data_IF_373872566242
#
_entry.id   IF_373872566242
#
_cell.length_a   1.000
_cell.length_b   1.000
_cell.length_c   1.000
_cell.angle_alpha   90.00
_cell.angle_beta   90.00
_cell.angle_gamma   90.00
#
_symmetry.space_group_name_H-M   'P 1'
#
loop_
_entity.id
_entity.type
_entity.pdbx_description
1 polymer ?
#
# COMPACT_ATOMS: atom_id res chain seq x y z
N UNK A 1 2.32 8.15 -14.84
CA UNK A 1 2.30 6.96 -15.67
C UNK A 1 2.53 6.01 -14.46
N UNK A 2 1.37 4.79 -14.39
CA UNK A 2 1.08 3.81 -13.81
C UNK A 2 0.94 2.30 -14.32
N UNK A 3 1.77 1.24 -13.59
CA UNK A 3 2.13 0.34 -13.93
C UNK A 3 0.47 -0.56 -13.94
N UNK A 4 -0.19 0.19 -12.92
CA UNK A 4 -1.69 -0.82 -12.66
C UNK A 4 -2.37 0.61 -12.17
N UNK A 5 -3.71 0.32 -13.48
CA UNK A 5 -5.08 1.29 -12.95
C UNK A 5 -6.19 0.51 -13.53
N UNK A 6 -7.61 1.38 -12.99
CA UNK A 6 -8.41 0.53 -13.33
C UNK A 6 -8.92 -0.18 -14.78
N UNK A 7 -9.33 -1.04 -14.80
CA UNK A 7 -10.47 -1.80 -14.01
C UNK A 7 -9.67 -2.59 -12.61
N UNK A 8 -8.17 -2.63 -12.57
CA UNK A 8 -7.30 -3.54 -11.84
C UNK A 8 -7.30 -2.50 -10.10
N UNK A 9 -7.68 -3.14 -9.12
CA UNK A 9 -7.96 -2.68 -8.23
C UNK A 9 -6.69 -2.72 -6.98
N UNK A 10 -5.79 -1.72 -6.34
CA UNK A 10 -4.90 -2.35 -5.91
C UNK A 10 -4.19 -0.96 -5.04
N UNK A 11 -3.19 -1.11 -4.06
CA UNK A 11 -2.85 -0.08 -3.29
C UNK A 11 -2.11 1.03 -4.27
N UNK A 12 -1.45 0.77 -5.57
CA UNK A 12 -0.91 1.80 -6.38
C UNK A 12 -2.05 2.36 -7.33
N UNK A 13 -3.11 1.94 -7.58
CA UNK A 13 -4.42 2.43 -7.86
C UNK A 13 -4.77 2.85 -7.10
N UNK A 14 -5.40 2.60 -5.88
CA UNK A 14 -5.89 4.00 -5.11
C UNK A 14 -5.08 5.24 -4.90
N UNK A 15 -3.69 4.93 -4.60
CA UNK A 15 -3.07 5.93 -4.39
C UNK A 15 -2.91 7.15 -6.25
N UNK A 16 -3.02 6.82 -6.56
CA UNK A 16 -3.11 7.38 -8.35
C UNK A 16 -4.37 7.89 -8.29
N UNK A 17 -5.70 7.40 -7.69
CA UNK A 17 -6.81 8.08 -7.50
C UNK A 17 -7.66 9.05 -6.99
N UNK A 18 -6.57 8.93 -5.80
CA UNK A 18 -5.92 10.07 -4.46
C UNK A 18 -6.03 11.08 -5.27
N UNK A 19 -4.52 10.79 -5.57
CA UNK A 19 -3.46 12.01 -6.27
C UNK A 19 -4.40 12.93 -7.45
N UNK A 20 -4.94 12.16 -8.43
CA UNK A 20 -5.91 12.59 -9.46
C UNK A 20 -7.30 13.09 -8.54
N UNK A 21 -7.56 13.33 -7.88
CA UNK A 21 -8.81 13.76 -7.02
C UNK A 21 -8.20 14.59 -6.81
N UNK A 22 -7.13 14.94 -6.00
CA UNK A 22 -6.68 15.94 -5.08
C UNK A 22 -6.00 17.17 -6.74
N UNK A 23 -5.30 16.91 -7.52
CA UNK A 23 -4.81 17.47 -8.73
C UNK A 23 -6.09 18.43 -9.29
N UNK A 24 -7.31 17.36 -9.11
CA UNK A 24 -8.47 18.05 -10.01
C UNK A 24 -8.97 19.23 -9.14
N UNK A 25 -8.95 18.60 -7.61
CA UNK A 25 -9.67 19.71 -6.99
C UNK A 25 -8.76 21.15 -6.92
N UNK A 26 -7.41 21.07 -7.14
CA UNK A 26 -6.56 22.01 -6.92
C UNK A 26 -6.39 22.79 -8.47
N UNK A 27 -7.02 22.49 -9.18
CA UNK A 27 -7.08 22.63 -10.79
C UNK A 27 -6.22 22.50 -11.78
N UNK A 28 -5.04 21.60 -11.25
CA UNK A 28 -4.46 20.78 -12.54
C UNK A 28 -4.97 19.92 -13.41
N UNK A 29 -4.37 20.04 -14.16
CA UNK A 29 -4.57 19.13 -15.61
C UNK A 29 -3.76 17.64 -15.02
N UNK A 30 -4.39 16.63 -15.13
CA UNK A 30 -3.63 15.55 -15.28
C UNK A 30 -4.15 14.73 -16.86
N UNK A 31 -2.69 13.54 -17.39
CA UNK A 31 -3.34 12.55 -17.99
C UNK A 31 -2.68 11.07 -17.03
N UNK A 32 -2.88 10.18 -17.63
CA UNK A 32 -2.82 8.61 -17.13
C UNK A 32 -1.70 7.86 -18.51
N UNK A 33 -1.23 7.30 -17.97
CA UNK A 33 -0.69 6.41 -19.29
C UNK A 33 -0.59 4.85 -18.28
N UNK A 34 -1.69 4.29 -18.69
CA UNK A 34 -1.90 2.79 -17.94
C UNK A 34 -1.84 1.70 -18.54
N UNK A 35 -1.71 0.57 -18.35
CA UNK A 35 -1.71 -0.89 -19.45
C UNK A 35 -3.54 -0.76 -19.54
N UNK A 36 -3.54 -1.15 -20.92
CA UNK A 36 -5.33 -1.87 -21.04
C UNK A 36 -4.82 -3.12 -20.99
N UNK A 37 -6.52 -3.70 -20.63
CA UNK A 37 -6.75 -5.35 -20.61
C UNK A 37 -6.30 -6.04 -21.45
N UNK A 38 -5.90 -6.96 -21.02
CA UNK A 38 -5.49 -8.23 -21.97
C UNK A 38 -6.46 -8.48 -23.29
N UNK A 39 -5.91 -9.19 -24.15
CA UNK A 39 -6.15 -9.36 -25.35
C UNK A 39 -7.31 -10.39 -25.30
N UNK A 40 -8.70 -9.80 -25.47
CA UNK A 40 -9.56 -10.84 -25.66
C UNK A 40 -10.64 -10.30 -24.32
N UNK A 41 -10.58 -9.34 -23.38
CA UNK A 41 -11.02 -9.01 -22.33
C UNK A 41 -11.60 -7.07 -22.91
N UNK A 42 -13.04 -7.02 -22.29
CA UNK A 42 -13.43 -5.73 -22.26
C UNK A 42 -12.52 -4.53 -22.38
N UNK A 43 -12.54 -3.67 -23.14
CA UNK A 43 -11.30 -3.11 -23.06
C UNK A 43 -11.39 -1.71 -21.85
N UNK A 44 -10.32 -1.42 -21.27
CA UNK A 44 -10.35 -0.54 -20.20
C UNK A 44 -11.12 0.80 -20.67
N UNK A 45 -11.48 1.98 -19.66
CA UNK A 45 -12.24 3.61 -20.06
C UNK A 45 -10.75 3.89 -20.28
N UNK A 46 -11.54 4.63 -20.98
CA UNK A 46 -9.79 5.96 -21.66
C UNK A 46 -10.56 6.85 -20.86
N UNK A 47 -11.13 7.09 -19.90
CA UNK A 47 -11.51 8.39 -19.03
C UNK A 47 -11.92 7.88 -17.55
N UNK A 48 -11.22 9.03 -16.83
CA UNK A 48 -11.73 8.45 -15.45
C UNK A 48 -12.11 10.21 -15.01
N UNK A 49 -13.38 10.09 -14.63
CA UNK A 49 -14.03 11.54 -14.75
C UNK A 49 -13.63 12.59 -15.84
N UNK A 50 -13.27 13.50 -15.63
CA UNK A 50 -12.89 14.31 -16.82
C UNK A 50 -10.83 13.81 -17.38
N UNK A 51 -10.44 13.30 -16.16
CA UNK A 51 -9.06 12.59 -16.91
C UNK A 51 -9.15 11.48 -18.01
N UNK A 52 -7.90 12.09 -18.61
CA UNK A 52 -7.79 10.96 -20.05
C UNK A 52 -6.96 9.99 -19.46
N UNK A 53 -7.15 8.56 -20.06
CA UNK A 53 -6.35 7.61 -19.54
C UNK A 53 -6.18 7.85 -21.35
N UNK A 54 -4.71 7.43 -21.17
CA UNK A 54 -3.59 6.74 -22.23
C UNK A 54 -3.70 5.57 -22.77
N UNK A 55 -4.17 4.10 -23.02
CA UNK A 55 -3.92 2.77 -22.57
C UNK A 55 -2.89 2.16 -23.56
N UNK A 56 -2.17 1.89 -22.81
CA UNK A 56 -1.06 0.59 -23.76
C UNK A 56 -1.28 -0.40 -23.33
N UNK A 57 -1.05 -1.04 -24.54
CA UNK A 57 -1.45 -2.42 -25.24
C UNK A 57 -0.39 -3.52 -23.85
N UNK A 58 -1.43 -4.14 -23.52
CA UNK A 58 -0.51 -5.32 -21.75
C UNK A 58 -0.98 -6.96 -22.46
N UNK A 59 0.38 -7.32 -21.60
CA UNK A 59 0.24 -9.10 -21.91
C UNK A 59 -0.10 -9.40 -20.24
N UNK A 60 -0.59 -11.07 -20.01
CA UNK A 60 -0.23 -11.17 -19.18
C UNK A 60 1.12 -11.70 -18.90
N UNK A 61 1.51 -11.45 -17.42
CA UNK A 61 2.85 -12.08 -17.42
C UNK A 61 2.46 -13.74 -16.32
N UNK A 62 3.09 -14.78 -16.95
CA UNK A 62 3.44 -16.00 -16.75
C UNK A 62 2.98 -16.64 -15.18
N UNK A 63 2.47 -16.54 -14.74
CA UNK A 63 2.34 -17.14 -12.86
C UNK A 63 2.14 -16.05 -11.87
N UNK A 64 2.11 -14.16 -12.48
CA UNK A 64 1.24 -13.22 -12.06
C UNK A 64 0.07 -12.87 -12.61
N UNK A 65 -1.11 -13.76 -12.37
CA UNK A 65 -2.33 -13.60 -13.35
C UNK A 65 -3.30 -12.30 -12.63
N UNK A 66 -2.66 -11.37 -11.93
CA UNK A 66 -3.11 -10.44 -11.32
C UNK A 66 -2.86 -8.96 -11.66
N UNK A 67 -1.73 -8.85 -12.41
CA UNK A 67 -1.07 -7.34 -12.93
C UNK A 67 -1.17 -7.80 -14.23
N UNK A 68 -1.50 -7.19 -15.53
CA UNK A 68 -1.43 -6.94 -16.98
C UNK A 68 -0.32 -6.11 -17.12
N UNK A 69 1.14 -6.27 -17.58
CA UNK A 69 2.14 -5.43 -18.23
C UNK A 69 2.03 -4.70 -19.17
N UNK A 70 2.14 -3.70 -19.14
CA UNK A 70 2.12 -2.77 -20.34
C UNK A 70 3.27 -2.65 -21.02
N UNK A 71 3.43 -2.60 -22.04
CA UNK A 71 4.67 -2.77 -22.91
C UNK A 71 4.93 -1.54 -23.04
N UNK A 72 6.06 -0.88 -22.92
CA UNK A 72 6.59 0.43 -23.48
C UNK A 72 6.36 0.84 -25.21
N UNK A 73 6.12 1.77 -25.76
CA UNK A 73 6.16 2.09 -27.01
C UNK A 73 6.92 3.52 -27.26
N UNK A 74 7.24 3.90 -28.30
CA UNK A 74 7.50 4.99 -28.78
C UNK A 74 6.47 6.01 -28.83
N UNK A 75 5.00 5.07 -29.18
CA UNK A 75 3.90 6.52 -28.63
C UNK A 75 3.88 6.99 -27.47
N UNK A 76 4.50 6.59 -26.19
CA UNK A 76 4.68 7.32 -25.24
C UNK A 76 5.45 8.52 -25.42
N UNK A 77 6.33 8.60 -26.37
CA UNK A 77 6.95 10.40 -26.63
C UNK A 77 5.67 11.30 -26.65
N UNK A 78 5.18 10.63 -28.24
CA UNK A 78 3.74 11.82 -28.80
C UNK A 78 3.35 12.01 -27.54
N UNK A 79 2.52 10.89 -27.18
CA UNK A 79 1.31 11.66 -26.00
C UNK A 79 2.12 12.43 -25.34
N UNK A 80 2.95 12.56 -24.51
CA UNK A 80 3.72 13.48 -23.51
C UNK A 80 4.22 14.12 -23.82
N UNK A 81 4.68 14.86 -25.67
CA UNK A 81 4.67 15.75 -26.54
C UNK A 81 3.21 16.68 -26.16
N UNK A 82 2.41 15.91 -26.54
CA UNK A 82 1.25 16.25 -27.17
C UNK A 82 0.62 17.21 -25.78
N UNK A 83 0.76 16.54 -24.66
CA UNK A 83 0.41 16.73 -23.64
C UNK A 83 0.67 18.00 -22.77
N UNK A 84 1.97 18.33 -23.30
CA UNK A 84 3.26 19.32 -22.64
C UNK A 84 3.07 18.90 -21.03
N UNK A 85 3.08 17.90 -19.80
CA UNK A 85 3.05 17.97 -19.00
C UNK A 85 4.60 18.50 -18.46
N UNK A 86 4.24 19.48 -17.26
CA UNK A 86 5.06 20.21 -16.02
C UNK A 86 6.08 19.03 -15.69
N UNK A 87 5.28 17.77 -15.22
CA UNK A 87 5.82 17.12 -14.26
C UNK A 87 5.31 15.44 -14.46
N UNK A 88 6.57 14.72 -14.94
CA UNK A 88 6.07 12.75 -15.31
C UNK A 88 5.71 12.39 -13.09
N UNK A 89 4.87 12.19 -13.05
CA UNK A 89 4.81 11.03 -11.81
C UNK A 89 4.86 9.72 -12.51
N UNK A 90 5.89 8.85 -12.02
CA UNK A 90 6.50 7.14 -12.15
C UNK A 90 5.22 6.68 -11.04
N UNK A 91 4.03 5.95 -11.17
CA UNK A 91 3.34 5.56 -9.71
C UNK A 91 3.95 3.71 -9.97
N UNK A 92 4.84 3.65 -8.76
CA UNK A 92 5.58 2.17 -8.71
C UNK A 92 6.35 1.64 -10.27
N UNK A 93 7.11 2.27 -10.41
CA UNK A 93 7.69 2.10 -11.94
C UNK A 93 8.23 0.95 -12.15
N UNK A 94 8.12 0.23 -13.54
CA UNK A 94 8.59 -0.83 -13.71
C UNK A 94 8.77 -1.30 -15.01
N UNK A 95 7.90 -1.93 -15.64
CA UNK A 95 8.23 -2.06 -16.79
C UNK A 95 7.53 -0.37 -18.09
N UNK A 96 6.51 -0.19 -17.91
CA UNK A 96 5.35 1.01 -18.43
C UNK A 96 6.24 2.26 -18.05
N UNK A 97 6.50 2.22 -16.36
CA UNK A 97 7.05 3.46 -15.73
C UNK A 97 8.13 3.47 -16.26
N UNK A 98 9.45 2.29 -16.88
CA UNK A 98 10.38 2.54 -17.60
C UNK A 98 11.08 3.61 -19.00
N UNK A 99 9.59 3.22 -19.66
CA UNK A 99 9.11 3.54 -21.08
C UNK A 99 8.71 5.13 -20.82
N UNK A 100 8.40 5.07 -19.65
CA UNK A 100 7.55 7.20 -19.36
C UNK A 100 8.86 7.48 -18.60
N UNK A 101 9.61 7.48 -18.59
CA UNK A 101 10.95 7.82 -17.62
C UNK A 101 11.89 8.05 -18.84
N UNK A 102 11.98 7.15 -19.41
CA UNK A 102 12.97 7.66 -21.20
C UNK A 102 12.14 8.58 -21.99
N UNK A 103 11.00 8.40 -22.09
CA UNK A 103 10.06 9.51 -22.52
C UNK A 103 10.08 10.90 -22.34
N UNK A 104 9.96 11.23 -20.95
CA UNK A 104 10.08 11.76 -19.85
C UNK A 104 11.57 12.83 -20.12
N UNK A 105 12.91 11.97 -20.04
CA UNK A 105 13.73 12.91 -20.33
C UNK A 105 14.18 12.90 -21.52
N UNK A 106 13.79 12.31 -22.37
CA UNK A 106 14.08 12.51 -24.16
C UNK A 106 13.65 13.55 -24.42
N UNK A 107 12.29 13.98 -24.08
CA UNK A 107 11.67 15.26 -23.59
C UNK A 107 12.14 16.73 -22.63
N UNK A 108 13.14 16.56 -22.03
CA UNK A 108 13.24 17.09 -21.06
C UNK A 108 12.63 17.36 -19.63
N UNK A 109 11.26 16.46 -19.52
CA UNK A 109 10.33 16.90 -18.68
C UNK A 109 11.01 15.83 -17.10
N UNK A 110 11.13 16.98 -16.30
CA UNK A 110 11.72 16.21 -14.51
C UNK A 110 10.69 15.24 -14.20
N UNK A 111 10.71 14.14 -13.52
CA UNK A 111 10.60 13.30 -13.31
C UNK A 111 10.17 12.66 -11.46
N UNK A 112 9.25 12.69 -11.14
CA UNK A 112 9.28 11.94 -9.82
C UNK A 112 8.58 10.17 -9.54
N UNK A 113 9.30 9.39 -9.21
CA UNK A 113 9.26 8.27 -9.15
C UNK A 113 8.85 7.73 -7.61
N UNK A 114 7.73 7.12 -7.37
CA UNK A 114 7.43 6.73 -6.11
C UNK A 114 8.04 5.15 -6.16
N UNK A 115 8.43 4.59 -5.17
CA UNK A 115 8.87 3.47 -4.95
C UNK A 115 7.70 3.06 -4.23
N UNK A 116 6.65 2.15 -4.61
CA UNK A 116 5.26 1.30 -3.46
C UNK A 116 5.34 -0.09 -3.64
N UNK A 117 5.94 -0.89 -4.38
CA UNK A 117 6.28 -2.18 -4.63
C UNK A 117 7.52 -3.15 -4.21
N UNK A 118 7.64 -3.57 -3.21
CA UNK A 118 8.70 -4.11 -3.37
C UNK A 118 8.89 -5.90 -3.92
N UNK A 119 9.70 -5.54 -5.15
CA UNK A 119 9.87 -6.43 -5.68
C UNK A 119 10.62 -7.50 -5.58
N UNK A 120 11.84 -6.90 -4.60
CA UNK A 120 12.80 -7.67 -4.22
C UNK A 120 12.44 -8.48 -2.85
N UNK A 121 11.84 -8.50 -1.93
CA UNK A 121 10.88 -8.63 -0.92
C UNK A 121 9.56 -9.76 -1.51
N UNK A 122 9.39 -9.37 -2.31
CA UNK A 122 8.47 -10.55 -3.42
C UNK A 122 8.63 -11.76 -3.36
N UNK A 123 10.02 -11.73 -4.35
CA UNK A 123 10.56 -12.64 -5.27
C UNK A 123 10.95 -13.40 -4.34
N UNK A 124 11.74 -13.28 -2.66
CA UNK A 124 11.96 -13.96 -1.88
C UNK A 124 11.08 -14.48 -1.14
N UNK A 125 9.70 -14.09 -1.21
CA UNK A 125 8.66 -14.82 -0.35
C UNK A 125 8.15 -15.86 -1.24
N UNK A 126 8.30 -15.30 -2.52
CA UNK A 126 7.84 -16.42 -3.63
C UNK A 126 8.92 -17.34 -4.14
N UNK A 127 10.18 -17.83 -3.22
CA UNK A 127 10.93 -18.73 -3.52
C UNK A 127 11.99 -18.38 -4.39
N UNK A 128 12.01 -17.30 -5.13
CA UNK A 128 12.76 -16.96 -6.14
C UNK A 128 14.12 -16.03 -5.92
N UNK A 129 14.53 -16.26 -5.08
CA UNK A 129 15.82 -15.25 -4.27
C UNK A 129 16.49 -14.53 -4.84
N UNK A 130 17.35 -15.69 -6.27
CA UNK A 130 17.77 -15.87 -7.28
C UNK A 130 18.01 -14.15 -7.85
N UNK A 131 16.61 -13.88 -8.41
CA UNK A 131 16.35 -12.78 -8.75
C UNK A 131 16.13 -11.70 -8.15
N UNK A 132 16.35 -11.65 -6.56
CA UNK A 132 16.43 -10.46 -6.22
C UNK A 132 18.14 -9.23 -6.37
N UNK A 133 18.90 -9.55 -6.56
CA UNK A 133 20.18 -8.38 -6.85
C UNK A 133 19.62 -8.45 -7.92
N UNK A 134 18.72 -9.25 -9.07
CA UNK A 134 18.30 -8.36 -10.51
C UNK A 134 17.39 -7.35 -10.12
N UNK A 135 16.53 -7.70 -9.43
CA UNK A 135 15.57 -6.83 -9.21
C UNK A 135 16.03 -5.46 -8.28
N UNK A 136 16.87 -5.40 -7.51
CA UNK A 136 17.73 -4.25 -7.06
C UNK A 136 17.93 -3.58 -7.91
N UNK A 137 19.14 -4.16 -9.12
CA UNK A 137 20.06 -3.96 -9.86
C UNK A 137 18.87 -3.21 -10.99
N UNK A 138 17.70 -3.09 -11.38
CA UNK A 138 16.59 -2.74 -12.13
C UNK A 138 16.34 -1.46 -11.06
N UNK A 139 15.81 -1.83 -10.09
CA UNK A 139 15.00 -0.45 -8.92
C UNK A 139 15.72 0.45 -9.39
N UNK A 140 17.53 0.13 -8.85
CA UNK A 140 18.59 0.98 -9.16
C UNK A 140 18.71 1.93 -10.53
N UNK A 141 18.95 0.79 -11.40
CA UNK A 141 19.04 1.42 -13.09
C UNK A 141 17.49 2.32 -13.30
N UNK A 142 16.57 2.38 -12.31
CA UNK A 142 15.41 2.70 -12.58
C UNK A 142 15.32 4.63 -12.17
N UNK A 143 15.36 4.29 -11.18
CA UNK A 143 15.58 5.19 -9.78
C UNK A 143 16.69 6.14 -9.73
N UNK A 144 17.76 5.65 -10.03
CA UNK A 144 18.46 6.89 -10.20
C UNK A 144 18.46 7.45 -11.05
N UNK A 145 17.42 7.47 -12.30
CA UNK A 145 17.50 8.13 -13.36
C UNK A 145 16.39 9.40 -13.68
N UNK A 146 15.39 8.97 -12.48
CA UNK A 146 14.54 9.89 -11.88
C UNK A 146 15.05 11.16 -11.18
N UNK A 147 14.23 12.12 -11.65
CA UNK A 147 14.91 13.53 -10.49
C UNK A 147 14.68 13.22 -9.09
N UNK A 148 13.92 13.28 -8.99
CA UNK A 148 13.37 12.27 -7.40
C UNK A 148 12.61 11.03 -7.39
N UNK A 149 13.06 9.96 -6.43
CA UNK A 149 12.67 9.09 -5.74
C UNK A 149 11.88 9.26 -4.45
N UNK A 150 10.35 8.93 -3.83
CA UNK A 150 9.61 8.74 -2.98
C UNK A 150 9.17 7.39 -2.37
N UNK A 151 9.88 7.40 -1.25
CA UNK A 151 9.45 5.91 -0.40
C UNK A 151 8.69 6.34 0.40
N UNK A 152 7.60 5.17 0.62
CA UNK A 152 6.91 5.94 1.95
C UNK A 152 6.75 5.14 3.26
N UNK A 153 8.07 4.76 3.62
CA UNK A 153 8.37 5.33 4.95
C UNK A 153 10.09 5.20 5.18
N UNK A 154 10.36 5.36 6.17
CA UNK A 154 11.78 5.29 7.14
C UNK A 154 12.30 3.82 6.30
N UNK A 155 12.10 2.70 6.87
CA UNK A 155 12.79 1.61 6.68
C UNK A 155 12.68 1.38 4.79
N UNK A 156 12.18 1.65 3.83
CA UNK A 156 12.23 1.70 2.62
C UNK A 156 13.24 3.04 2.18
N UNK A 157 13.32 3.67 2.38
CA UNK A 157 13.85 4.57 2.59
C UNK A 157 15.76 4.25 2.31
N UNK A 158 15.84 3.98 4.12
CA UNK A 158 17.28 3.09 4.26
C UNK A 158 17.31 2.16 3.18
N UNK A 159 16.53 1.02 2.67
CA UNK A 159 16.66 0.10 1.88
C UNK A 159 17.11 0.81 0.45
N UNK A 160 16.29 1.81 0.35
CA UNK A 160 16.39 2.33 -1.36
C UNK A 160 18.04 2.94 -1.49
N UNK A 161 18.45 3.07 0.00
CA UNK A 161 19.99 4.17 0.03
C UNK A 161 21.02 3.17 0.04
N UNK A 162 20.74 2.10 1.05
CA UNK A 162 21.63 0.97 1.05
C UNK A 162 21.60 0.11 -0.76
N UNK A 163 21.08 0.33 -1.50
CA UNK A 163 21.56 -0.46 -2.53
C UNK A 163 21.23 1.13 -3.57
N UNK A 164 22.48 1.85 -3.20
CA UNK A 164 22.86 3.21 -3.88
C UNK A 164 21.99 3.60 -4.80
N UNK A 165 20.75 3.82 -4.59
CA UNK A 165 19.77 4.85 -5.00
C UNK A 165 19.77 6.75 -4.63
N UNK A 166 19.72 7.40 -5.77
CA UNK A 166 20.21 9.00 -5.11
C UNK A 166 18.68 9.67 -5.01
N UNK A 167 19.02 10.99 -4.49
CA UNK A 167 17.37 11.41 -4.46
C UNK A 167 16.08 10.74 -3.80
N UNK A 168 16.37 10.19 -2.65
CA UNK A 168 15.46 9.53 -2.14
C UNK A 168 14.76 10.17 -0.96
N UNK A 169 13.25 10.62 -1.02
CA UNK A 169 12.72 11.27 -0.43
C UNK A 169 11.83 10.60 0.70
N UNK A 170 11.09 10.64 1.81
CA UNK A 170 9.97 10.77 2.06
C UNK A 170 8.29 11.02 1.92
N UNK A 171 7.73 9.88 1.22
CA UNK A 171 6.52 10.59 1.14
C UNK A 171 5.35 9.13 1.22
N UNK A 172 4.70 9.46 2.82
CA UNK A 172 4.09 8.07 3.38
C UNK A 172 2.55 8.23 2.54
N UNK A 173 1.65 7.51 3.23
CA UNK A 173 0.23 7.43 2.33
C UNK A 173 -0.88 8.43 3.15
N UNK A 174 -1.91 8.62 3.31
CA UNK A 174 -3.13 9.05 3.70
C UNK A 174 -3.81 7.60 4.21
N UNK A 175 -5.07 8.42 4.46
CA UNK A 175 -6.01 7.42 5.27
C UNK A 175 -7.31 8.71 5.52
N UNK A 176 -8.36 7.92 4.78
CA UNK A 176 -9.66 7.99 5.10
C UNK A 176 -10.18 8.31 6.29
N UNK A 177 -9.45 8.91 7.16
CA UNK A 177 -10.39 9.18 8.60
C UNK A 177 -11.57 9.56 8.88
N UNK A 178 -12.12 10.14 8.37
CA UNK A 178 -13.95 9.89 8.08
C UNK A 178 -14.35 8.56 8.16
N UNK A 179 -14.02 8.13 6.82
CA UNK A 179 -14.62 6.62 6.70
C UNK A 179 -14.05 5.34 7.56
N UNK A 180 -12.85 5.83 7.80
CA UNK A 180 -12.24 4.52 8.85
C UNK A 180 -12.01 5.79 10.49
N UNK A 181 -13.19 4.92 10.79
CA UNK A 181 -13.50 5.75 12.35
C UNK A 181 -14.45 4.76 13.26
N UNK A 182 -13.80 4.94 14.12
CA UNK A 182 -14.63 4.57 15.67
C UNK A 182 -16.01 4.27 15.46
N UNK A 183 -16.72 5.14 15.23
CA UNK A 183 -18.29 5.46 15.09
C UNK A 183 -18.51 4.29 13.57
N UNK A 184 -17.80 4.20 12.95
CA UNK A 184 -18.35 2.73 12.05
C UNK A 184 -18.22 1.33 12.49
N UNK A 185 -18.17 1.53 13.44
CA UNK A 185 -18.37 0.08 14.82
C UNK A 185 -20.13 -0.14 14.80
N UNK A 186 -20.03 -1.58 14.40
CA UNK A 186 -21.21 -2.12 14.28
C UNK A 186 -21.17 -3.02 15.32
N UNK A 187 -22.96 -3.01 15.72
CA UNK A 187 -23.42 -3.95 16.75
C UNK A 187 -23.34 -5.46 16.01
N UNK A 188 -24.21 -5.25 14.84
CA UNK A 188 -24.58 -6.42 14.05
C UNK A 188 -23.59 -7.60 13.70
N UNK A 189 -22.38 -6.91 13.25
CA UNK A 189 -20.88 -7.31 13.29
C UNK A 189 -20.84 -7.91 14.73
N UNK A 190 -20.61 -7.48 15.41
CA UNK A 190 -20.08 -7.99 16.54
C UNK A 190 -20.39 -9.27 17.06
N UNK A 191 -22.39 -9.29 17.18
CA UNK A 191 -22.94 -9.99 17.62
C UNK A 191 -23.02 -11.42 16.63
N UNK A 192 -22.68 -11.71 15.20
CA UNK A 192 -22.40 -12.68 14.20
C UNK A 192 -20.76 -13.22 14.40
N UNK A 193 -19.71 -12.30 15.09
CA UNK A 193 -18.36 -13.36 15.03
C UNK A 193 -18.52 -13.47 16.46
N UNK A 194 -18.96 -12.85 17.31
CA UNK A 194 -18.76 -13.01 18.70
C UNK A 194 -20.11 -13.04 19.48
N UNK A 195 -21.14 -13.99 19.74
CA UNK A 195 -21.82 -14.00 20.15
C UNK A 195 -22.16 -14.22 21.55
N UNK A 196 -20.78 -14.60 22.01
CA UNK A 196 -20.88 -15.00 23.70
C UNK A 196 -20.06 -13.10 24.04
N UNK A 197 -19.76 -12.33 22.78
CA UNK A 197 -19.74 -11.01 23.48
C UNK A 197 -17.37 -10.80 23.75
N UNK A 198 -17.04 -12.31 23.25
CA UNK A 198 -15.46 -12.42 23.27
C UNK A 198 -14.98 -11.27 23.07
N UNK A 199 -13.60 -10.85 22.89
CA UNK A 199 -12.94 -9.83 22.18
C UNK A 199 -12.33 -10.30 21.17
N UNK A 200 -12.34 -9.32 19.78
CA UNK A 200 -12.37 -9.97 18.49
C UNK A 200 -10.91 -9.21 18.23
N UNK A 201 -9.88 -10.22 17.76
CA UNK A 201 -8.67 -9.89 17.23
C UNK A 201 -8.60 -9.99 16.11
N UNK A 202 -8.48 -8.59 15.00
CA UNK A 202 -8.57 -8.87 13.10
C UNK A 202 -7.54 -8.38 13.18
N UNK A 203 -7.47 -9.36 11.47
CA UNK A 203 -6.69 -9.27 10.35
C UNK A 203 -7.14 -8.69 9.36
N UNK A 204 -6.53 -7.46 8.37
CA UNK A 204 -7.31 -7.35 7.09
C UNK A 204 -6.14 -7.24 6.12
N UNK A 205 -6.44 -8.06 5.09
CA UNK A 205 -5.43 -8.38 4.07
C UNK A 205 -5.32 -9.21 3.11
N UNK A 206 -4.76 -9.14 1.94
CA UNK A 206 -4.55 -10.49 0.88
C UNK A 206 -4.08 -11.72 1.75
N UNK A 207 -4.38 -12.76 1.80
CA UNK A 207 -4.07 -13.97 2.23
C UNK A 207 -3.35 -14.50 1.14
N UNK A 208 -2.23 -14.39 0.85
CA UNK A 208 -0.45 -14.85 0.76
C UNK A 208 0.44 -14.95 1.26
N UNK A 209 1.51 -15.31 0.92
CA UNK A 209 2.99 -16.07 1.67
C UNK A 209 3.20 -14.68 2.44
N UNK A 210 3.23 -13.64 1.67
CA UNK A 210 4.21 -12.47 2.25
C UNK A 210 3.68 -11.90 3.42
N UNK A 211 2.64 -11.96 3.76
CA UNK A 211 1.44 -11.64 4.76
C UNK A 211 1.56 -12.56 6.19
N UNK A 212 2.16 -13.54 6.15
CA UNK A 212 2.51 -14.67 7.21
C UNK A 212 1.36 -14.79 8.10
N UNK A 213 0.28 -14.75 7.58
CA UNK A 213 -1.15 -15.26 8.35
C UNK A 213 -1.00 -15.77 9.04
N UNK A 214 -0.31 -17.04 8.76
CA UNK A 214 -0.19 -18.12 9.39
C UNK A 214 0.18 -18.15 11.11
N UNK A 215 0.82 -16.87 11.35
CA UNK A 215 1.37 -16.52 12.50
C UNK A 215 0.43 -15.74 13.64
N UNK A 216 -0.91 -15.95 13.28
CA UNK A 216 -2.22 -16.36 14.14
C UNK A 216 -2.48 -17.67 14.47
N UNK A 217 -1.90 -18.80 14.14
CA UNK A 217 -1.91 -19.49 14.32
C UNK A 217 -1.44 -19.62 16.31
N UNK A 218 -0.53 -18.37 16.69
CA UNK A 218 -0.37 -18.57 18.38
C UNK A 218 -1.32 -18.38 18.77
N UNK A 219 -2.62 -17.84 18.32
CA UNK A 219 -3.90 -17.41 19.26
C UNK A 219 -4.88 -18.47 18.88
N UNK A 220 -4.92 -19.58 17.97
CA UNK A 220 -5.69 -20.53 17.31
C UNK A 220 -6.22 -21.26 18.88
N UNK A 221 -5.47 -21.65 19.70
CA UNK A 221 -5.84 -22.42 21.05
C UNK A 221 -6.89 -21.41 22.17
N UNK A 222 -7.04 -20.38 21.94
CA UNK A 222 -7.51 -19.06 22.91
C UNK A 222 -9.17 -19.16 22.25
N UNK A 223 -9.87 -20.05 23.95
CA UNK A 223 -11.25 -19.82 23.54
C UNK A 223 -12.01 -18.76 24.27
N UNK A 224 -11.42 -17.55 24.69
CA UNK A 224 -11.65 -16.22 25.20
C UNK A 224 -11.48 -15.42 24.62
N UNK A 225 -10.59 -15.61 23.16
CA UNK A 225 -11.12 -14.35 22.11
C UNK A 225 -11.62 -15.15 21.13
N UNK A 226 -12.01 -14.12 20.09
CA UNK A 226 -12.54 -14.30 18.40
C UNK A 226 -11.33 -13.65 17.72
N UNK A 227 -11.13 -14.45 16.50
CA UNK A 227 -9.95 -13.90 15.62
C UNK A 227 -11.43 -13.57 14.31
N UNK A 228 -11.03 -12.97 13.59
CA UNK A 228 -11.55 -12.48 12.15
C UNK A 228 -10.72 -11.75 10.79
N UNK A 229 -10.52 -13.19 10.09
CA UNK A 229 -9.93 -12.61 9.41
C UNK A 229 -10.60 -11.59 7.96
N UNK A 230 -10.28 -11.20 7.51
CA UNK A 230 -10.89 -10.52 6.42
C UNK A 230 -9.66 -9.92 5.36
N UNK A 231 -10.47 -11.09 4.25
CA UNK A 231 -9.52 -11.04 2.95
C UNK A 231 -9.60 -12.12 2.06
N UNK A 232 -9.04 -12.04 0.77
CA UNK A 232 -9.20 -13.67 0.10
C UNK A 232 -7.57 -13.85 -0.62
N UNK A 233 -7.06 -14.74 -0.89
CA UNK A 233 -5.95 -15.16 -1.25
C UNK A 233 -6.00 -16.64 -1.63
N UNK A 234 -4.66 -17.13 -2.05
CA UNK A 234 -4.30 -17.86 -2.81
C UNK A 234 -4.23 -19.23 -1.42
N UNK A 235 -3.95 -18.24 0.07
CA UNK A 235 -3.31 -19.54 1.10
C UNK A 235 -4.58 -19.59 2.14
N UNK A 236 -6.10 -18.99 1.66
CA UNK A 236 -7.19 -19.35 2.33
C UNK A 236 -7.29 -20.49 2.56
N UNK A 237 -7.41 -21.20 1.70
CA UNK A 237 -7.31 -22.85 1.85
C UNK A 237 -6.53 -23.45 3.16
N UNK A 238 -5.16 -23.32 2.96
CA UNK A 238 -4.53 -23.32 3.98
C UNK A 238 -5.00 -22.76 5.40
N UNK A 239 -5.28 -21.28 5.43
CA UNK A 239 -5.42 -20.72 6.86
C UNK A 239 -7.15 -20.99 7.39
N UNK A 240 -7.78 -22.08 6.68
CA UNK A 240 -8.85 -22.15 7.44
C UNK A 240 -9.13 -23.34 7.94
N UNK A 241 -8.31 -24.52 7.52
CA UNK A 241 -7.39 -25.18 8.29
C UNK A 241 -6.60 -25.47 9.72
N UNK A 242 -5.83 -24.56 9.41
CA UNK A 242 -5.04 -23.60 10.37
C UNK A 242 -5.28 -22.98 11.79
N UNK A 243 -6.52 -22.20 11.53
CA UNK A 243 -7.46 -21.39 12.13
C UNK A 243 -9.06 -21.71 12.10
N UNK A 244 -9.21 -22.95 12.15
CA UNK A 244 -10.64 -23.47 12.80
C UNK A 244 -11.69 -22.60 12.99
N UNK A 245 -11.71 -22.02 14.17
CA UNK A 245 -12.49 -21.18 14.74
C UNK A 245 -12.75 -19.92 14.58
N UNK A 246 -11.54 -19.48 13.49
CA UNK A 246 -11.52 -18.34 13.15
C UNK A 246 -12.90 -17.54 11.97
N UNK A 247 -13.38 -16.46 11.64
CA UNK A 247 -14.37 -16.20 11.16
C UNK A 247 -13.58 -15.64 9.63
N UNK A 248 -13.72 -16.27 8.82
CA UNK A 248 -13.10 -15.96 7.60
C UNK A 248 -14.37 -14.90 6.54
N UNK A 249 -14.45 -13.16 6.12
CA UNK A 249 -15.47 -12.69 5.73
C UNK A 249 -15.33 -12.84 4.40
N UNK A 250 -14.31 -13.20 3.72
CA UNK A 250 -13.91 -12.66 2.60
C UNK A 250 -13.08 -11.13 2.03
N UNK A 251 -13.48 -10.88 0.77
CA UNK A 251 -12.85 -8.94 0.91
C UNK A 251 -13.89 -8.80 0.93
N UNK A 252 -13.67 -7.10 1.93
CA UNK A 252 -14.52 -6.40 2.49
C UNK A 252 -13.98 -5.41 1.74
N UNK A 253 -14.81 -3.97 1.05
CA UNK A 253 -14.90 -3.13 0.73
C UNK A 253 -15.45 -1.79 1.17
N UNK A 254 -14.92 -0.49 1.45
CA UNK A 254 -16.19 0.81 1.30
C UNK A 254 -16.48 0.78 2.71
N UNK A 255 -17.86 0.80 3.23
CA UNK A 255 -18.14 0.84 4.45
C UNK A 255 -18.30 -0.34 4.96
N UNK A 256 -18.16 -1.74 4.52
CA UNK A 256 -18.19 -2.59 5.16
C UNK A 256 -16.73 -2.88 5.53
N UNK A 257 -15.83 -2.64 4.85
CA UNK A 257 -14.55 -2.71 5.31
C UNK A 257 -14.13 -2.01 6.92
N UNK A 258 -14.50 -0.79 6.61
CA UNK A 258 -14.29 0.66 7.59
C UNK A 258 -15.43 -0.05 9.02
N UNK A 259 -16.91 -0.69 8.46
CA UNK A 259 -18.01 -1.23 9.64
C UNK A 259 -16.83 -2.54 10.35
N UNK A 260 -16.15 -3.47 9.19
CA UNK A 260 -15.38 -4.17 10.08
C UNK A 260 -13.81 -4.27 11.25
N UNK A 261 -12.92 -3.11 10.77
CA UNK A 261 -12.07 -2.30 11.25
C UNK A 261 -13.16 -1.95 12.60
N UNK A 262 -13.28 -1.03 12.48
CA UNK A 262 -14.46 -0.56 13.66
C UNK A 262 -14.90 -1.19 14.89
N UNK A 263 -15.14 -2.50 14.31
CA UNK A 263 -15.58 -4.06 14.81
C UNK A 263 -14.86 -4.97 16.12
N UNK A 264 -13.70 -4.91 15.62
CA UNK A 264 -12.49 -5.01 16.15
C UNK A 264 -12.14 -4.36 17.65
N UNK A 265 -11.18 -5.72 18.41
CA UNK A 265 -10.89 -4.66 19.77
C UNK A 265 -9.42 -4.76 19.55
N UNK A 266 -8.84 -5.43 18.66
CA UNK A 266 -7.18 -5.51 19.00
C UNK A 266 -7.16 -5.85 17.01
N UNK A 267 -5.95 -5.03 16.69
CA UNK A 267 -6.04 -5.34 15.03
C UNK A 267 -3.91 -6.43 14.80
N UNK A 268 -4.61 -7.10 14.38
CA UNK A 268 -2.89 -8.00 14.08
C UNK A 268 -2.27 -7.74 12.81
N UNK A 269 -1.13 -7.46 12.23
CA UNK A 269 -0.81 -7.10 11.08
C UNK A 269 0.96 -8.36 11.30
N UNK A 270 0.31 -9.72 11.25
CA UNK A 270 1.91 -10.38 10.94
C UNK A 270 3.02 -10.18 10.15
N UNK A 271 2.63 -9.95 8.51
CA UNK A 271 3.88 -9.56 7.65
C UNK A 271 4.74 -8.56 7.62
N UNK A 272 5.74 -8.72 7.60
CA UNK A 272 7.34 -8.02 7.59
C UNK A 272 7.69 -7.65 6.34
N UNK A 273 7.53 -7.61 5.13
CA UNK A 273 7.62 -7.25 3.90
C UNK A 273 6.57 -5.97 3.22
N UNK A 274 6.41 -5.38 4.00
CA UNK A 274 5.62 -3.79 3.50
C UNK A 274 6.24 -2.20 4.13
N UNK A 275 6.36 -2.28 2.85
CA UNK A 275 6.80 -0.79 1.86
C UNK A 275 6.23 0.57 2.62
N UNK A 276 4.26 0.33 3.24
CA UNK A 276 4.20 1.08 4.20
C UNK A 276 2.84 0.64 5.38
N UNK A 277 2.46 -0.40 5.01
CA UNK A 277 1.27 -1.12 5.38
C UNK A 277 -0.46 -0.04 5.62
N UNK A 278 -1.00 -0.03 4.55
CA UNK A 278 -1.65 0.86 4.58
C UNK A 278 -3.21 -0.18 5.72
N UNK A 279 -2.97 -0.98 5.83
CA UNK A 279 -4.22 -1.89 7.10
C UNK A 279 -3.62 -1.32 8.61
N UNK A 280 -2.86 -0.86 8.58
CA UNK A 280 -2.18 -0.73 10.08
C UNK A 280 -2.67 0.87 10.47
N UNK A 281 -2.08 1.46 9.19
CA UNK A 281 -2.71 3.00 9.22
C UNK A 281 -4.41 3.29 9.29
N UNK A 282 -5.10 2.15 8.34
CA UNK A 282 -6.48 2.53 8.75
C UNK A 282 -7.16 1.77 10.04
N UNK A 283 -6.54 0.11 10.76
CA UNK A 283 -6.61 0.16 11.75
C UNK A 283 -6.41 1.21 12.77
N UNK A 284 -5.75 1.98 13.16
CA UNK A 284 -5.16 2.93 13.87
C UNK A 284 -6.01 4.22 13.74
N UNK A 285 -6.33 4.24 12.44
CA UNK A 285 -7.35 5.81 12.17
C UNK A 285 -9.31 5.09 12.65
N UNK A 286 -9.46 3.83 12.72
CA UNK A 286 -10.39 3.35 13.17
C UNK A 286 -10.40 2.97 14.50
N UNK A 287 -9.42 3.56 15.21
CA UNK A 287 -9.40 3.46 16.95
C UNK A 287 -9.11 2.04 17.41
N UNK A 288 -7.93 1.56 16.71
CA UNK A 288 -7.82 0.20 17.41
C UNK A 288 -6.06 0.26 17.67
N UNK A 289 -5.63 -0.42 18.63
CA UNK A 289 -4.48 -0.68 18.98
C UNK A 289 -3.84 -1.62 18.03
N UNK A 290 -2.61 -1.60 17.68
CA UNK A 290 -1.91 -2.38 16.59
C UNK A 290 -0.73 -3.35 17.36
N UNK A 291 -0.95 -4.48 16.77
CA UNK A 291 0.13 -5.33 17.00
C UNK A 291 1.00 -5.40 15.23
N UNK A 292 2.13 -5.21 15.28
CA UNK A 292 2.70 -5.52 13.69
C UNK A 292 4.55 -6.25 14.54
N UNK A 293 5.06 -6.64 13.29
CA UNK A 293 6.57 -7.02 13.43
C UNK A 293 7.23 -5.28 13.76
N UNK A 294 8.44 -5.44 14.24
CA UNK A 294 9.16 -4.58 14.01
C UNK A 294 10.17 -4.28 13.07
N UNK A 295 9.45 -4.14 11.81
CA UNK A 295 10.01 -4.37 10.33
C UNK A 295 9.06 -3.58 9.41
N UNK A 296 10.06 -3.12 8.57
CA UNK A 296 9.35 -2.55 7.32
C UNK A 296 8.51 -0.92 7.50
N UNK A 297 7.53 -0.84 7.31
CA UNK A 297 6.53 -0.04 6.83
C UNK A 297 5.67 0.47 8.70
N UNK A 298 5.13 -0.88 9.05
CA UNK A 298 4.57 -0.41 10.34
C UNK A 298 5.69 -0.07 11.45
N UNK A 299 7.09 0.08 11.28
CA UNK A 299 7.63 1.14 12.27
C UNK A 299 7.52 2.56 12.54
N UNK A 300 7.48 3.28 10.98
CA UNK A 300 6.86 4.71 11.10
C UNK A 300 5.56 4.56 11.60
N UNK A 301 4.57 3.79 11.68
CA UNK A 301 2.99 3.65 11.60
C UNK A 301 3.06 3.59 13.30
N UNK A 302 3.33 2.57 14.19
CA UNK A 302 3.20 2.68 15.60
C UNK A 302 4.59 2.92 16.24
N UNK A 303 4.27 3.64 17.01
CA UNK A 303 4.93 3.97 18.24
C UNK A 303 4.75 2.69 19.54
N UNK A 304 5.92 2.02 19.67
CA UNK A 304 5.55 1.20 21.08
C UNK A 304 5.41 1.57 22.21
N UNK A 305 3.88 0.71 22.96
CA UNK A 305 3.72 0.51 24.13
C UNK A 305 2.98 1.99 24.00
N UNK A 306 3.19 2.95 22.91
CA UNK A 306 2.09 4.48 22.87
C UNK A 306 0.56 4.08 21.76
N UNK A 307 0.65 3.79 20.26
CA UNK A 307 0.11 3.66 19.76
C UNK A 307 -0.82 1.76 19.19
N UNK A 308 0.56 0.88 19.99
CA UNK A 308 0.32 -0.71 20.00
C UNK A 308 1.60 -0.77 20.25
N UNK A 309 2.00 -2.00 19.70
CA UNK A 309 3.31 -2.97 20.22
C UNK A 309 4.12 -3.48 18.99
N UNK A 310 5.20 -3.37 18.70
CA UNK A 310 6.40 -3.79 17.53
C UNK A 310 6.67 -4.90 18.01
N UNK A 311 6.57 -5.97 17.69
CA UNK A 311 7.37 -7.56 17.98
C UNK A 311 8.73 -7.86 17.13
N UNK A 312 9.68 -8.35 17.62
CA UNK A 312 10.56 -8.69 16.65
C UNK A 312 10.30 -9.79 15.88
N UNK A 313 10.59 -9.64 14.92
CA UNK A 313 10.37 -10.27 13.87
C UNK A 313 10.63 -12.14 14.05
N UNK A 314 11.48 -12.40 14.52
CA UNK A 314 11.46 -13.69 14.94
C UNK A 314 10.97 -14.53 15.75
N UNK A 315 10.51 -13.74 17.02
CA UNK A 315 9.33 -14.35 18.28
C UNK A 315 8.19 -13.64 17.88
N UNK A 316 7.72 -13.09 16.79
CA UNK A 316 6.56 -12.86 16.82
C UNK A 316 5.38 -13.90 16.95
N UNK A 317 5.36 -14.94 17.15
CA UNK A 317 4.31 -15.81 17.27
C UNK A 317 4.52 -16.28 18.61
N UNK A 318 5.93 -16.49 19.05
CA UNK A 318 5.68 -16.71 21.30
C UNK A 318 5.32 -15.45 21.75
N UNK A 319 5.90 -14.17 21.22
CA UNK A 319 5.27 -12.87 22.08
C UNK A 319 3.84 -12.60 21.77
N UNK A 320 3.33 -12.53 20.54
CA UNK A 320 1.87 -12.45 20.17
C UNK A 320 0.67 -12.57 21.02
N UNK A 321 0.73 -14.12 21.94
CA UNK A 321 -0.26 -14.00 23.08
C UNK A 321 -0.26 -12.69 24.17
N UNK A 322 0.78 -12.79 24.48
CA UNK A 322 0.83 -11.60 25.66
C UNK A 322 0.71 -10.16 25.25
N UNK A 323 1.20 -10.15 23.78
CA UNK A 323 0.81 -8.74 22.84
C UNK A 323 -0.69 -8.20 23.33
N UNK A 324 -1.45 -9.24 23.16
CA UNK A 324 -2.87 -9.52 22.84
C UNK A 324 -3.04 -9.00 24.00
N UNK A 325 -3.23 -9.50 25.10
CA UNK A 325 -3.63 -9.45 26.52
C UNK A 325 -3.25 -8.37 27.00
N UNK A 326 -1.95 -7.76 26.97
CA UNK A 326 -1.46 -6.03 26.90
C UNK A 326 -2.62 -5.22 26.46
N UNK A 327 -2.52 -5.44 25.04
CA UNK A 327 -3.49 -4.42 24.81
C UNK A 327 -4.65 -4.70 25.01
N UNK A 328 -5.50 -5.73 25.30
CA UNK A 328 -6.62 -5.83 25.81
C UNK A 328 -6.97 -5.20 27.02
N UNK A 329 -6.24 -5.78 28.34
CA UNK A 329 -5.99 -4.95 29.09
C UNK A 329 -5.81 -3.18 29.20
N UNK A 330 -5.80 -2.92 28.02
CA UNK A 330 -5.23 -1.13 27.70
C UNK A 330 -5.85 -0.43 26.73
N UNK A 331 -6.97 -1.62 25.98
CA UNK A 331 -7.26 -0.90 25.06
C UNK A 331 -7.84 0.31 24.96
N UNK A 332 -8.42 0.75 25.78
CA UNK A 332 -9.01 2.83 25.92
C UNK A 332 -7.53 3.44 25.58
N UNK A 333 -6.72 3.04 26.35
CA UNK A 333 -5.46 3.98 25.92
C UNK A 333 -5.15 4.03 24.82
N UNK A 334 -4.48 3.22 24.39
CA UNK A 334 -3.83 2.76 22.83
C UNK A 334 -5.10 3.03 21.81
N UNK A 335 -6.08 2.84 22.32
CA UNK A 335 -7.48 3.17 20.78
C UNK A 335 -7.31 4.48 20.75
N UNK A 336 -7.77 5.40 21.91
CA UNK A 336 -7.26 6.89 21.38
C UNK A 336 -5.85 7.31 21.19
N UNK A 337 -5.13 7.21 21.48
CA UNK A 337 -3.29 7.23 20.69
C UNK A 337 -3.30 6.84 19.31
N UNK A 338 -4.04 5.82 19.00
CA UNK A 338 -3.82 5.25 17.65
C UNK A 338 -4.13 5.99 16.58
N UNK A 339 -5.66 6.52 17.38
CA UNK A 339 -6.30 7.39 16.06
C UNK A 339 -5.88 8.93 16.26
N UNK A 340 -5.49 9.61 17.23
CA UNK A 340 -4.52 9.81 16.92
C UNK A 340 -3.94 10.83 16.55
N UNK A 341 -2.24 9.72 16.54
CA UNK A 341 -1.29 10.01 15.75
C UNK A 341 -1.55 9.66 14.14
N UNK A 342 -2.86 9.37 13.53
CA UNK A 342 -2.92 9.24 12.32
C UNK A 342 -4.13 10.80 11.27
N UNK A 343 -4.75 11.29 12.60
CA UNK A 343 -6.09 12.50 11.99
C UNK A 343 -5.22 13.20 11.12
N UNK A 344 -4.00 13.33 11.25
CA UNK A 344 -3.29 14.95 10.41
C UNK A 344 -2.57 13.86 8.96
N UNK A 345 -2.93 12.28 8.64
CA UNK A 345 -2.27 11.57 7.69
C UNK A 345 -3.46 11.73 6.88
N UNK A 346 -4.12 12.66 6.59
CA UNK A 346 -5.77 12.50 5.44
C UNK A 346 -4.37 12.55 4.06
N UNK A 347 -5.58 12.10 2.99
CA UNK A 347 -4.69 12.06 1.84
C UNK A 347 -4.69 13.61 0.93
N UNK A 348 -6.07 14.31 1.42
CA UNK A 348 -5.44 15.84 0.96
C UNK A 348 -3.66 16.44 1.52
N UNK A 349 -3.65 16.41 2.61
CA UNK A 349 -2.91 16.76 3.22
C UNK A 349 -1.33 15.96 2.77
N UNK A 350 -1.37 14.60 2.38
CA UNK A 350 -0.36 13.77 1.89
C UNK A 350 -0.51 13.88 0.09
N UNK A 351 -0.97 14.20 0.00
CA UNK A 351 -0.88 15.15 -1.44
C UNK A 351 -0.40 16.49 -1.63
N UNK A 352 -0.82 17.31 -0.78
CA UNK A 352 0.09 18.41 -0.36
C UNK A 352 1.52 18.53 -0.36
N UNK A 353 1.56 17.33 0.25
CA UNK A 353 3.47 16.92 0.11
C UNK A 353 4.00 16.95 -0.98
N UNK A 354 2.78 15.82 -1.80
CA UNK A 354 3.53 15.49 -3.12
C UNK A 354 3.71 16.93 -3.97
N UNK A 355 2.57 17.68 -4.30
CA UNK A 355 2.69 18.87 -4.74
C UNK A 355 4.04 19.63 -4.56
N UNK A 356 4.97 19.46 -3.42
CA UNK A 356 5.54 20.63 -2.50
C UNK A 356 7.26 19.74 -3.32
N UNK A 357 6.88 18.42 -3.51
CA UNK A 357 8.60 17.37 -4.21
C UNK A 357 8.03 17.80 -5.92
N UNK A 358 7.11 17.88 -6.55
CA UNK A 358 6.57 18.46 -7.65
C UNK A 358 7.20 19.86 -7.76
N UNK A 359 7.08 20.89 -7.01
CA UNK A 359 7.72 22.10 -7.07
C UNK A 359 9.01 22.58 -6.99
N UNK A 360 9.24 21.69 -5.88
CA UNK A 360 11.26 21.04 -5.90
C UNK A 360 11.86 20.96 -7.36
N UNK A 361 11.26 19.53 -7.83
CA UNK A 361 11.94 19.27 -8.99
C UNK A 361 11.67 20.42 -10.17
N UNK A 362 10.74 20.91 -10.13
CA UNK A 362 10.41 22.18 -11.22
C UNK A 362 11.93 23.14 -10.68
N UNK A 363 11.70 23.37 -9.70
CA UNK A 363 12.66 24.33 -8.78
C UNK A 363 13.88 24.15 -9.13
N UNK A 364 14.35 22.91 -9.16
CA UNK A 364 15.92 22.56 -8.86
C UNK A 364 16.14 22.72 -10.65
N UNK A 365 15.37 21.97 -11.78
CA UNK A 365 15.41 22.23 -13.13
C UNK A 365 15.92 23.35 -13.39
N UNK A 366 15.01 24.47 -13.45
CA UNK A 366 15.32 26.02 -13.51
C UNK A 366 16.34 26.46 -13.10
N UNK A 367 16.54 26.04 -11.85
CA UNK A 367 18.24 26.47 -11.37
C UNK A 367 19.22 26.24 -12.56
N UNK A 368 19.09 24.46 -12.85
CA UNK A 368 20.39 24.06 -13.25
C UNK A 368 20.31 24.76 -15.54
N UNK A 369 18.75 25.31 -15.63
CA UNK A 369 19.05 25.74 -17.22
C UNK A 369 19.47 27.22 -16.87
N UNK A 370 19.81 28.02 -16.01
CA UNK A 370 20.02 30.09 -15.86
C UNK A 370 21.56 29.72 -15.45
#
# INVERSE_FOLDING_TARGET
VAESFLPNVNGVTNSVLRVLEHLHRNGHEALVIAPDTPRGEKRADTFHGDVPVHRIPSRMFPKVTSLPLGVPRPRMVRVLRDFRPDVVHLASPALLGYGGLHAARFLGIPTVAVFQTDIAGFAQSYGVGMMTNVAWAWNRHLHSRADRTLAPSSATMEDLVSHRIPRVHKWGRGVDVTGFAPSARSAALRAQWSPEGKPVVGFVGRLAPEKHVERLAALAGRGDLQLVVVGEGIDQGKLRKLLPAAVFTGALYGRDLAAAYASMDVFVHPGEHETFCQAVQEAMASGLPVIAPDAGGPRDLVTPMHTGLLLPVADFEGSLPAAVDHLLAERSRYSVAARRSVLSRTWPAVCDELLGHYAAVLGERRALAA
#
